data_IF_543283752984
#
_entry.id   IF_543283752984
#
_cell.length_a   1.000
_cell.length_b   1.000
_cell.length_c   1.000
_cell.angle_alpha   90.00
_cell.angle_beta   90.00
_cell.angle_gamma   90.00
#
_symmetry.space_group_name_H-M   'P 1'
#
loop_
_entity.id
_entity.type
_entity.pdbx_description
1 polymer ?
#
# COMPACT_ATOMS: atom_id res chain seq x y z
N UNK A 1 -35.48 11.87 -24.38
CA UNK A 1 -34.67 12.84 -23.64
C UNK A 1 -36.42 13.38 -22.61
N UNK A 2 -35.79 13.53 -21.14
CA UNK A 2 -37.06 13.38 -19.78
C UNK A 2 -37.03 15.08 -19.67
N UNK A 3 -36.68 15.57 -20.39
CA UNK A 3 -37.32 17.15 -20.52
C UNK A 3 -37.78 17.63 -22.01
N UNK A 4 -37.79 16.74 -22.72
CA UNK A 4 -38.81 16.46 -23.93
C UNK A 4 -40.16 16.32 -23.37
N UNK A 5 -40.34 15.41 -22.72
CA UNK A 5 -41.49 14.72 -22.24
C UNK A 5 -42.17 15.68 -21.53
N UNK A 6 -41.71 15.89 -20.44
CA UNK A 6 -42.38 17.31 -19.30
C UNK A 6 -42.98 18.51 -20.46
N UNK A 7 -42.18 19.37 -21.36
CA UNK A 7 -42.81 20.33 -21.94
C UNK A 7 -43.51 19.55 -22.77
N UNK A 8 -44.09 18.43 -23.29
CA UNK A 8 -44.94 17.85 -23.41
C UNK A 8 -46.77 17.46 -23.22
N UNK A 9 -46.44 17.36 -21.88
CA UNK A 9 -47.24 17.00 -20.83
C UNK A 9 -48.02 18.72 -20.46
N UNK A 10 -47.11 19.22 -20.79
CA UNK A 10 -47.62 20.72 -20.75
C UNK A 10 -49.09 21.40 -21.38
N UNK A 11 -48.91 20.31 -23.02
CA UNK A 11 -49.63 20.72 -23.49
C UNK A 11 -51.49 20.07 -23.61
N UNK A 12 -51.67 19.26 -22.58
CA UNK A 12 -52.67 18.78 -22.24
C UNK A 12 -53.32 19.99 -21.53
N UNK A 13 -55.00 18.95 -21.62
CA UNK A 13 -55.82 19.80 -20.65
C UNK A 13 -55.73 19.63 -19.25
N UNK A 14 -56.31 20.65 -18.05
CA UNK A 14 -55.65 20.71 -16.83
C UNK A 14 -55.73 19.65 -16.11
N UNK A 15 -56.66 18.69 -15.82
CA UNK A 15 -56.28 17.25 -15.06
C UNK A 15 -55.53 16.32 -15.76
N UNK A 16 -55.57 15.96 -17.18
CA UNK A 16 -54.60 15.40 -17.44
C UNK A 16 -53.30 15.59 -17.22
N UNK A 17 -53.21 17.13 -17.81
CA UNK A 17 -51.51 17.48 -16.91
C UNK A 17 -50.97 17.14 -15.94
N UNK A 18 -51.94 17.86 -14.83
CA UNK A 18 -51.76 17.10 -13.65
C UNK A 18 -51.69 15.82 -13.17
N UNK A 19 -51.92 15.00 -13.79
CA UNK A 19 -52.06 13.03 -13.97
C UNK A 19 -50.12 13.43 -14.08
N UNK A 20 -50.44 13.32 -15.84
CA UNK A 20 -48.72 13.28 -15.99
C UNK A 20 -47.87 13.94 -15.18
N UNK A 21 -48.11 14.85 -14.85
CA UNK A 21 -46.83 15.42 -13.86
C UNK A 21 -46.58 15.10 -12.60
N UNK A 22 -47.66 14.36 -12.41
CA UNK A 22 -47.59 13.75 -10.94
C UNK A 22 -46.94 12.18 -11.19
N UNK A 23 -47.29 11.56 -12.06
CA UNK A 23 -46.61 10.08 -12.96
C UNK A 23 -45.13 10.39 -13.25
N UNK A 24 -45.15 11.48 -13.59
CA UNK A 24 -43.70 11.64 -14.14
C UNK A 24 -43.17 11.99 -13.13
N UNK A 25 -43.10 12.78 -11.64
CA UNK A 25 -42.48 13.15 -11.05
C UNK A 25 -42.50 12.00 -9.73
N UNK A 26 -43.04 10.87 -9.84
CA UNK A 26 -43.08 9.30 -9.50
C UNK A 26 -42.01 8.69 -9.67
N UNK A 27 -42.28 8.65 -11.47
CA UNK A 27 -40.97 8.05 -12.13
C UNK A 27 -39.90 8.62 -11.71
N UNK A 28 -39.49 10.03 -11.98
CA UNK A 28 -38.62 10.50 -11.57
C UNK A 28 -38.03 10.66 -10.48
N UNK A 29 -38.42 10.36 -9.31
CA UNK A 29 -38.52 9.84 -7.97
C UNK A 29 -37.48 8.43 -8.25
N UNK A 30 -38.52 7.68 -8.30
CA UNK A 30 -38.42 6.12 -8.87
C UNK A 30 -36.74 5.84 -9.46
N UNK A 31 -36.45 6.82 -10.48
CA UNK A 31 -34.95 6.58 -11.04
C UNK A 31 -34.22 7.10 -10.31
N UNK A 32 -34.13 8.22 -9.45
CA UNK A 32 -33.08 9.31 -9.07
C UNK A 32 -32.82 8.15 -7.44
N UNK A 33 -33.98 7.24 -7.00
CA UNK A 33 -33.40 6.18 -6.28
C UNK A 33 -32.81 4.78 -6.29
N UNK A 34 -33.16 4.60 -7.74
CA UNK A 34 -32.45 3.39 -8.53
C UNK A 34 -30.96 3.73 -8.99
N UNK A 35 -30.87 5.18 -9.24
CA UNK A 35 -30.04 5.44 -9.31
C UNK A 35 -28.66 5.62 -8.20
N UNK A 36 -29.21 6.02 -7.25
CA UNK A 36 -28.65 6.81 -6.00
C UNK A 36 -28.27 4.98 -5.47
N UNK A 37 -28.87 3.83 -5.73
CA UNK A 37 -28.30 2.45 -4.96
C UNK A 37 -27.56 2.15 -6.19
N UNK A 38 -27.46 2.07 -7.44
CA UNK A 38 -26.69 1.57 -8.31
C UNK A 38 -25.09 1.98 -8.22
N UNK A 39 -24.91 3.67 -8.40
CA UNK A 39 -23.81 3.89 -8.73
C UNK A 39 -22.64 3.53 -7.96
N UNK A 40 -23.38 3.61 -6.26
CA UNK A 40 -22.25 2.47 -5.43
C UNK A 40 -21.69 1.71 -6.18
N UNK A 41 -22.42 0.74 -6.60
CA UNK A 41 -21.95 -0.10 -7.15
C UNK A 41 -21.20 -0.58 -8.71
N UNK A 42 -21.62 0.48 -9.56
CA UNK A 42 -21.02 0.39 -10.93
C UNK A 42 -19.39 1.31 -10.41
N UNK A 43 -19.18 1.87 -9.80
CA UNK A 43 -17.98 2.83 -9.30
C UNK A 43 -17.19 1.44 -8.61
N UNK A 44 -17.88 0.94 -7.65
CA UNK A 44 -16.97 -0.11 -7.04
C UNK A 44 -16.75 -1.36 -7.98
N UNK A 45 -17.35 -1.62 -8.68
CA UNK A 45 -17.16 -2.43 -10.27
C UNK A 45 -16.10 -2.25 -11.12
N UNK A 46 -16.07 -0.48 -11.25
CA UNK A 46 -15.29 -0.36 -11.79
C UNK A 46 -13.54 0.12 -11.37
N UNK A 47 -13.42 -0.05 -9.86
CA UNK A 47 -12.43 0.35 -8.66
C UNK A 47 -12.20 -1.17 -8.29
N UNK A 48 -13.46 -2.05 -8.42
CA UNK A 48 -12.30 -3.37 -7.87
C UNK A 48 -10.94 -3.92 -8.18
N UNK A 49 -10.83 -3.87 -9.61
CA UNK A 49 -9.64 -4.56 -9.66
C UNK A 49 -8.48 -3.47 -9.42
N UNK A 50 -8.43 -2.38 -9.45
CA UNK A 50 -7.31 -1.75 -8.76
C UNK A 50 -6.93 -1.85 -7.45
N UNK A 51 -8.28 -2.13 -6.63
CA UNK A 51 -7.53 -2.58 -5.38
C UNK A 51 -7.29 -3.66 -5.33
N UNK A 52 -8.17 -4.70 -5.76
CA UNK A 52 -7.15 -6.10 -5.57
C UNK A 52 -5.65 -5.74 -6.07
N UNK A 53 -4.78 -5.06 -7.31
CA UNK A 53 -3.78 -4.98 -7.50
C UNK A 53 -3.31 -4.19 -6.37
N UNK A 54 -4.19 -3.14 -5.87
CA UNK A 54 -2.91 -2.38 -4.78
C UNK A 54 -2.88 -3.15 -3.40
N UNK A 55 -3.62 -4.52 -3.13
CA UNK A 55 -3.55 -5.01 -2.14
C UNK A 55 -2.68 -6.11 -2.24
N UNK A 56 -2.70 -6.50 -3.70
CA UNK A 56 -1.33 -7.49 -4.12
C UNK A 56 -0.32 -6.96 -3.84
N UNK A 57 0.25 -5.71 -4.61
CA UNK A 57 1.38 -5.11 -4.25
C UNK A 57 1.73 -4.56 -2.49
N UNK A 58 1.01 -4.69 -1.81
CA UNK A 58 1.12 -3.96 -0.55
C UNK A 58 1.75 -5.67 -0.09
N UNK A 59 0.83 -6.64 -0.24
CA UNK A 59 1.51 -7.87 0.10
C UNK A 59 2.71 -8.26 -0.08
N UNK A 60 2.72 -8.22 -1.47
CA UNK A 60 4.36 -8.44 -1.87
C UNK A 60 5.53 -7.79 -1.38
N UNK A 61 5.38 -6.53 -0.93
CA UNK A 61 5.94 -5.31 -0.02
C UNK A 61 5.95 -5.80 1.01
N UNK A 62 5.53 -6.21 1.85
CA UNK A 62 5.23 -7.15 3.32
C UNK A 62 6.03 -8.23 3.34
N UNK A 63 5.65 -9.13 2.08
CA UNK A 63 6.52 -10.52 2.05
C UNK A 63 7.89 -9.85 2.10
N UNK A 64 8.22 -8.87 1.21
CA UNK A 64 10.18 -8.60 1.13
C UNK A 64 10.52 -7.99 2.27
N UNK A 65 9.98 -7.13 3.14
CA UNK A 65 10.02 -7.26 4.40
C UNK A 65 10.73 -7.56 5.63
N UNK A 66 9.49 -8.40 5.52
CA UNK A 66 9.39 -9.76 6.08
C UNK A 66 10.90 -10.63 6.08
N UNK A 67 11.06 -11.30 4.66
CA UNK A 67 12.03 -11.82 4.34
C UNK A 67 13.73 -11.09 4.21
N UNK A 68 13.59 -9.70 4.45
CA UNK A 68 14.92 -8.78 4.79
C UNK A 68 14.80 -8.71 6.23
N UNK A 69 14.14 -8.45 7.28
CA UNK A 69 14.30 -8.90 8.46
C UNK A 69 14.45 -9.92 9.30
N UNK A 70 13.67 -10.83 8.39
CA UNK A 70 14.89 -12.71 8.91
C UNK A 70 16.49 -12.47 8.63
N UNK A 71 16.81 -12.12 7.78
CA UNK A 71 18.49 -12.11 7.14
C UNK A 71 18.70 -10.97 8.04
N UNK A 72 18.34 -9.93 8.13
CA UNK A 72 18.78 -8.88 9.29
C UNK A 72 19.21 -10.12 10.37
N UNK A 73 18.39 -10.39 11.10
CA UNK A 73 17.67 -11.49 12.28
C UNK A 73 19.11 -12.69 12.37
N UNK A 74 19.00 -13.11 11.25
CA UNK A 74 20.31 -14.21 10.78
C UNK A 74 21.71 -13.11 10.78
N UNK A 75 21.74 -12.17 10.38
CA UNK A 75 23.52 -11.68 10.29
C UNK A 75 23.79 -11.18 11.60
N UNK A 76 22.70 -10.44 12.69
CA UNK A 76 23.11 -10.28 13.94
C UNK A 76 23.09 -10.88 14.46
N UNK A 77 22.16 -12.24 14.63
CA UNK A 77 23.01 -13.31 15.63
C UNK A 77 24.36 -14.10 15.47
N UNK A 78 24.73 -14.08 13.77
CA UNK A 78 26.18 -14.12 13.30
C UNK A 78 26.99 -13.32 14.10
N UNK A 79 26.52 -12.05 14.12
CA UNK A 79 28.03 -10.65 14.56
C UNK A 79 27.92 -10.80 16.45
N UNK A 80 26.83 -11.73 16.90
CA UNK A 80 27.04 -11.62 18.42
C UNK A 80 28.34 -12.37 18.80
N UNK A 81 29.10 -13.06 17.74
CA UNK A 81 30.59 -13.41 18.02
C UNK A 81 31.11 -12.52 19.03
N UNK A 82 31.22 -11.18 18.25
CA UNK A 82 31.99 -10.34 18.70
C UNK A 82 31.59 -9.72 19.90
N UNK A 83 30.54 -9.69 20.86
CA UNK A 83 30.27 -9.72 21.98
C UNK A 83 31.33 -10.80 23.24
N UNK A 84 31.37 -11.94 22.81
CA UNK A 84 32.18 -12.78 23.36
C UNK A 84 33.86 -12.49 22.75
N UNK A 85 34.34 -12.21 21.53
CA UNK A 85 35.28 -12.27 21.45
C UNK A 85 35.61 -11.54 19.79
N UNK A 86 36.81 -11.79 19.53
CA UNK A 86 37.38 -11.24 18.36
C UNK A 86 36.78 -12.25 16.71
N UNK A 87 35.79 -12.00 16.14
CA UNK A 87 35.20 -13.02 15.17
C UNK A 87 36.49 -13.60 14.25
N UNK A 88 36.20 -15.08 13.78
CA UNK A 88 37.39 -15.45 12.75
C UNK A 88 37.09 -14.78 11.27
N UNK A 89 37.86 -14.73 10.69
CA UNK A 89 37.90 -14.08 9.22
C UNK A 89 36.76 -15.21 8.08
N UNK A 90 36.58 -16.37 8.67
CA UNK A 90 35.74 -17.10 8.03
C UNK A 90 33.83 -17.02 8.43
N UNK A 91 33.64 -16.51 10.06
CA UNK A 91 32.88 -15.85 10.31
C UNK A 91 32.23 -14.36 10.04
N UNK A 92 33.58 -13.75 10.02
CA UNK A 92 33.27 -12.19 8.78
C UNK A 92 32.67 -12.22 7.63
N UNK A 93 33.52 -13.25 7.00
CA UNK A 93 33.24 -13.35 5.40
C UNK A 93 31.59 -13.71 5.56
N UNK A 94 31.20 -15.05 6.29
CA UNK A 94 29.88 -15.22 6.38
C UNK A 94 28.74 -14.26 6.29
N UNK A 95 29.23 -13.43 7.40
CA UNK A 95 28.33 -12.47 7.92
C UNK A 95 27.93 -11.42 6.98
N UNK A 96 28.87 -11.25 6.24
CA UNK A 96 29.25 -10.00 5.20
C UNK A 96 28.78 -10.38 4.09
N UNK A 97 28.29 -12.01 3.37
CA UNK A 97 27.58 -12.27 2.46
C UNK A 97 26.31 -12.28 2.31
N UNK A 98 25.47 -12.28 3.61
CA UNK A 98 24.45 -11.72 4.45
C UNK A 98 23.82 -10.29 4.10
N UNK A 99 24.95 -9.62 4.87
CA UNK A 99 24.70 -8.16 5.13
C UNK A 99 24.62 -7.57 3.58
N UNK A 100 25.29 -8.20 2.75
CA UNK A 100 25.69 -7.07 1.69
C UNK A 100 24.04 -7.32 0.90
N UNK A 101 23.27 -8.06 0.57
CA UNK A 101 22.15 -8.26 0.27
C UNK A 101 21.39 -8.01 0.28
N UNK A 102 21.06 -8.39 1.92
CA UNK A 102 19.91 -7.89 2.53
C UNK A 102 19.87 -6.39 2.56
N UNK A 103 21.25 -5.43 2.79
CA UNK A 103 21.16 -4.05 2.67
C UNK A 103 20.31 -3.45 1.61
N UNK A 104 20.79 -4.22 0.64
CA UNK A 104 20.10 -3.60 -1.15
C UNK A 104 19.15 -4.08 -1.32
N UNK A 105 18.59 -4.94 -0.49
CA UNK A 105 16.84 -5.09 -0.47
C UNK A 105 16.20 -4.14 0.28
N UNK A 106 16.40 -4.10 1.41
CA UNK A 106 16.12 -3.16 2.69
C UNK A 106 15.96 -1.84 1.82
N UNK A 107 17.28 -1.37 1.18
CA UNK A 107 17.21 0.02 0.58
C UNK A 107 15.92 0.32 -0.63
N UNK A 108 16.19 -1.04 -1.11
CA UNK A 108 15.22 -1.22 -2.88
C UNK A 108 13.92 -1.00 -2.18
N UNK A 109 13.50 -1.43 -1.09
CA UNK A 109 12.13 -1.99 -0.38
C UNK A 109 11.55 -0.21 0.10
N UNK A 110 12.65 0.24 0.26
CA UNK A 110 12.21 2.02 1.45
C UNK A 110 11.92 2.66 0.11
N UNK A 111 12.64 3.32 -0.99
CA UNK A 111 12.49 3.29 -2.38
C UNK A 111 11.12 3.54 -2.71
N UNK A 112 10.50 2.08 -3.29
CA UNK A 112 9.39 1.95 -3.47
C UNK A 112 8.60 2.40 -2.59
N UNK A 113 8.46 2.11 -1.30
CA UNK A 113 7.82 2.66 -0.38
C UNK A 113 7.64 3.92 -0.51
N UNK A 114 8.63 4.75 -0.44
CA UNK A 114 8.37 6.36 -0.45
C UNK A 114 7.74 6.64 -2.43
N UNK A 115 7.97 5.92 -2.67
CA UNK A 115 7.56 6.07 -4.16
C UNK A 115 5.71 6.04 -4.05
N UNK A 116 5.47 4.48 -3.68
CA UNK A 116 3.87 4.07 -3.47
C UNK A 116 3.15 5.65 -2.45
N UNK A 117 4.13 6.13 -1.25
CA UNK A 117 3.46 6.94 -0.45
C UNK A 117 2.89 8.38 -1.04
N UNK A 118 4.13 8.20 -1.83
CA UNK A 118 3.81 10.34 -2.68
C UNK A 118 2.74 9.66 -3.97
N UNK A 119 2.54 8.66 -4.27
CA UNK A 119 1.85 8.47 -5.47
C UNK A 119 0.17 7.97 -4.60
N UNK A 120 0.14 7.73 -3.35
CA UNK A 120 -0.86 7.73 -2.79
C UNK A 120 -1.56 8.30 -1.25
N UNK A 121 -1.07 9.74 -1.84
CA UNK A 121 -1.05 10.95 -0.48
C UNK A 121 -2.29 10.92 -0.23
N UNK A 122 -2.83 11.34 -1.24
CA UNK A 122 -4.61 11.75 -0.88
C UNK A 122 -5.52 10.32 -0.19
N UNK A 123 -4.80 8.99 -0.29
CA UNK A 123 -5.58 8.43 0.63
C UNK A 123 -5.13 8.02 1.91
N UNK A 124 -6.06 8.26 2.36
CA UNK A 124 -5.55 8.37 4.37
C UNK A 124 -5.01 7.20 4.97
N UNK A 125 -5.89 6.17 4.30
CA UNK A 125 -6.02 4.51 4.58
C UNK A 125 -4.76 4.25 4.60
N UNK A 126 -4.35 4.32 2.77
CA UNK A 126 -3.25 3.39 2.10
C UNK A 126 -1.99 4.54 2.32
N UNK A 127 -1.94 5.43 2.76
CA UNK A 127 -0.94 6.77 3.16
C UNK A 127 -0.60 5.65 4.75
N UNK A 128 -1.73 5.25 5.80
CA UNK A 128 -1.02 5.07 6.98
C UNK A 128 -0.39 3.43 6.98
N UNK A 129 -1.21 2.78 6.58
CA UNK A 129 -0.42 1.10 5.87
C UNK A 129 0.73 1.43 5.24
N UNK A 130 0.76 2.08 4.52
CA UNK A 130 2.70 2.52 3.64
C UNK A 130 3.33 3.22 4.71
N UNK A 131 2.95 3.99 5.75
CA UNK A 131 3.66 4.63 6.75
C UNK A 131 4.40 3.74 7.88
N UNK A 132 3.18 2.84 7.67
CA UNK A 132 3.60 1.43 9.22
C UNK A 132 4.31 0.45 7.91
N UNK A 133 4.72 -0.21 6.89
CA UNK A 133 5.57 -0.63 6.06
C UNK A 133 6.94 0.24 6.62
N UNK A 134 6.69 1.45 6.06
CA UNK A 134 8.07 1.91 5.74
C UNK A 134 8.73 2.34 7.67
N UNK A 135 8.04 2.14 8.33
CA UNK A 135 8.66 2.18 9.86
C UNK A 135 8.97 0.86 10.23
N UNK A 136 8.54 0.23 10.08
CA UNK A 136 9.29 -1.58 9.94
C UNK A 136 10.75 -1.34 9.08
N UNK A 137 10.41 -1.30 7.55
CA UNK A 137 11.82 -1.43 7.16
C UNK A 137 12.78 -0.74 7.43
N UNK A 138 12.68 0.62 8.01
CA UNK A 138 13.58 1.74 8.67
C UNK A 138 14.14 0.63 9.76
N UNK A 139 13.03 0.30 10.51
CA UNK A 139 13.88 -0.34 12.01
C UNK A 139 14.99 -1.61 11.37
N UNK A 140 14.19 -2.56 10.86
CA UNK A 140 15.38 -3.31 10.30
C UNK A 140 16.37 -2.95 9.37
N UNK A 141 16.54 -1.68 8.46
CA UNK A 141 17.43 -0.75 7.77
C UNK A 141 18.79 -0.74 9.20
N UNK A 142 18.04 0.13 10.42
CA UNK A 142 18.57 0.30 11.18
C UNK A 142 19.22 -0.68 12.10
N UNK A 143 18.56 -1.85 12.73
CA UNK A 143 19.45 -2.82 12.74
C UNK A 143 20.81 -3.43 11.84
N UNK A 144 20.27 -3.46 10.75
CA UNK A 144 21.80 -4.13 9.68
C UNK A 144 22.59 -3.13 9.73
N UNK A 145 22.54 -1.31 10.21
CA UNK A 145 23.31 -0.77 10.21
C UNK A 145 24.36 -0.61 11.74
N UNK A 146 23.38 -1.54 12.51
CA UNK A 146 24.54 -1.35 13.22
C UNK A 146 25.10 -2.81 13.14
N UNK A 147 24.70 -4.12 12.35
CA UNK A 147 25.42 -4.44 12.10
C UNK A 147 26.74 -4.50 11.28
N UNK A 148 26.80 -3.76 10.82
CA UNK A 148 27.68 -3.40 9.39
C UNK A 148 28.66 -2.94 10.22
N UNK A 149 28.45 -1.49 11.57
CA UNK A 149 28.90 -0.95 12.36
C UNK A 149 30.05 -2.05 12.85
N UNK A 150 29.53 -3.20 13.76
CA UNK A 150 30.17 -4.50 14.55
C UNK A 150 31.05 -4.83 13.31
N UNK A 151 30.97 -5.52 11.91
CA UNK A 151 31.44 -5.79 11.28
C UNK A 151 32.73 -5.29 10.84
N UNK A 152 32.86 -4.08 10.29
CA UNK A 152 33.85 -2.99 10.16
C UNK A 152 35.13 -3.05 11.56
N UNK A 153 34.67 -2.87 12.68
CA UNK A 153 35.13 -2.67 13.36
C UNK A 153 36.33 -4.18 14.18
N UNK A 154 35.47 -5.31 14.03
CA UNK A 154 35.68 -6.36 13.71
C UNK A 154 37.38 -6.69 12.91
N UNK A 155 36.65 -6.22 11.29
CA UNK A 155 37.60 -6.52 10.03
C UNK A 155 39.09 -5.74 10.54
N UNK A 156 38.53 -4.52 11.32
CA UNK A 156 40.11 -3.51 11.58
C UNK A 156 40.79 -4.22 12.70
N UNK A 157 40.33 -5.22 13.46
CA UNK A 157 40.88 -5.79 14.22
C UNK A 157 41.69 -6.91 14.06
N UNK A 158 41.59 -7.51 13.15
CA UNK A 158 42.38 -8.67 12.49
C UNK A 158 43.38 -8.41 11.78
N UNK A 159 42.94 -7.36 11.11
CA UNK A 159 44.24 -6.86 9.92
C UNK A 159 45.24 -5.87 10.36
#
# INVERSE_FOLDING_TARGET
DVTNKLQAARKYAPDTRKNALNEYSAMQTKLTEAQRKINPYKNFKKEFHARVEARKALSEIADKISEAELEVEKAAMMSSAADSGQMSEDELQATEKLVTPANAQILATVRTLDMKLRQNAADGAMKDELTGMKDKANAAKKKLEGVVTVLKKQREAVT
#
